data_IF_931405672716
#
_entry.id   IF_931405672716
#
_cell.length_a   1.000
_cell.length_b   1.000
_cell.length_c   1.000
_cell.angle_alpha   90.00
_cell.angle_beta   90.00
_cell.angle_gamma   90.00
#
_symmetry.space_group_name_H-M   'P 1'
#
loop_
_entity.id
_entity.type
_entity.pdbx_description
1 polymer ?
#
# COMPACT_ATOMS: atom_id res chain seq x y z
N UNK A 1 7.58 20.63 60.37
CA UNK A 1 6.55 21.03 59.01
C UNK A 1 7.24 21.16 57.46
N UNK A 2 7.49 20.44 56.84
CA UNK A 2 7.90 20.46 55.46
C UNK A 2 7.54 19.10 54.57
N UNK A 3 6.66 19.53 53.98
CA UNK A 3 6.23 18.50 53.49
C UNK A 3 6.78 18.55 51.93
N UNK A 4 7.57 17.35 51.30
CA UNK A 4 7.93 17.28 50.15
C UNK A 4 7.22 16.64 49.15
N UNK A 5 6.85 17.45 48.39
CA UNK A 5 6.28 17.28 47.34
C UNK A 5 6.89 16.42 46.24
N UNK A 6 6.68 14.89 46.46
CA UNK A 6 7.01 14.17 45.67
C UNK A 6 6.71 14.46 44.30
N UNK A 7 7.04 14.81 42.88
CA UNK A 7 6.43 14.52 41.86
C UNK A 7 6.50 13.69 41.21
N UNK A 8 6.01 12.95 40.35
CA UNK A 8 6.03 11.88 39.88
C UNK A 8 6.36 12.40 38.45
N UNK A 9 7.77 11.83 38.18
CA UNK A 9 7.92 11.71 36.59
C UNK A 9 7.36 10.37 36.06
N UNK A 10 6.48 10.69 35.54
CA UNK A 10 5.93 9.79 34.36
C UNK A 10 7.14 9.68 33.28
N UNK A 11 7.67 9.65 33.38
CA UNK A 11 8.76 8.34 31.69
C UNK A 11 7.82 8.20 31.03
N UNK A 12 7.53 8.62 29.87
CA UNK A 12 6.59 8.21 28.83
C UNK A 12 7.82 7.37 27.70
N UNK A 13 8.19 5.69 28.07
CA UNK A 13 8.64 5.33 27.69
C UNK A 13 7.50 5.18 26.14
N UNK A 14 8.15 6.26 25.25
CA UNK A 14 7.79 6.54 24.07
C UNK A 14 8.03 4.59 23.49
N UNK A 15 7.08 3.70 23.35
CA UNK A 15 6.70 2.44 23.37
C UNK A 15 7.37 2.68 21.52
N UNK A 16 8.58 2.34 21.21
CA UNK A 16 8.43 2.19 19.63
C UNK A 16 8.22 0.63 19.43
N UNK A 17 6.61 1.08 18.70
CA UNK A 17 5.93 -0.01 17.98
C UNK A 17 6.80 -0.74 16.83
N UNK A 18 7.41 -1.15 17.03
CA UNK A 18 8.07 -2.37 16.22
C UNK A 18 6.72 -2.66 15.34
N UNK A 19 6.58 -2.48 14.30
CA UNK A 19 6.00 -2.98 13.31
C UNK A 19 6.01 -4.55 13.13
N UNK A 20 5.25 -5.67 13.77
CA UNK A 20 5.96 -7.04 13.31
C UNK A 20 5.61 -6.95 11.87
N UNK A 21 6.56 -8.11 11.00
CA UNK A 21 5.98 -8.28 9.81
C UNK A 21 5.02 -8.62 9.04
N UNK A 22 4.37 -9.12 10.25
CA UNK A 22 2.71 -9.55 10.26
C UNK A 22 2.24 -8.32 9.88
N UNK A 23 2.06 -7.30 9.54
CA UNK A 23 1.13 -6.23 9.42
C UNK A 23 1.24 -5.70 8.14
N UNK A 24 2.97 -5.76 7.55
CA UNK A 24 3.20 -5.40 6.19
C UNK A 24 2.45 -6.74 4.98
N UNK A 25 2.63 -7.65 5.76
CA UNK A 25 2.33 -9.09 4.26
C UNK A 25 1.10 -8.63 3.93
N UNK A 26 -0.27 -8.80 4.85
CA UNK A 26 -1.29 -8.50 4.37
C UNK A 26 -2.03 -7.03 4.42
N UNK A 27 -2.01 -5.91 3.72
CA UNK A 27 -3.34 -4.53 3.95
C UNK A 27 -4.22 -4.60 3.20
N UNK A 28 -5.15 -4.95 4.04
CA UNK A 28 -6.65 -5.16 4.05
C UNK A 28 -6.84 -3.82 3.53
N UNK A 29 -7.95 -3.52 2.41
CA UNK A 29 -8.70 -2.42 1.99
C UNK A 29 -9.82 -2.05 2.78
N UNK A 30 -9.89 -0.61 3.57
CA UNK A 30 -10.34 -0.22 4.92
C UNK A 30 -12.07 -0.64 4.04
N UNK A 31 -12.33 -0.63 2.82
CA UNK A 31 -13.64 -1.21 2.56
C UNK A 31 -13.24 -1.74 1.19
N UNK A 32 -14.29 -2.57 1.07
CA UNK A 32 -14.71 -2.85 -0.95
C UNK A 32 -15.45 -1.53 -1.24
N UNK A 33 -14.81 -0.83 -2.21
CA UNK A 33 -15.54 0.06 -3.43
C UNK A 33 -17.31 -0.66 -4.18
N UNK A 34 -18.17 0.23 -4.49
CA UNK A 34 -19.35 0.14 -5.21
C UNK A 34 -18.57 0.01 -6.65
N UNK A 35 -19.34 -0.84 -7.70
CA UNK A 35 -19.55 -0.01 -8.57
C UNK A 35 -19.42 1.13 -9.51
N UNK A 36 -18.37 1.38 -10.22
CA UNK A 36 -18.37 2.96 -11.11
C UNK A 36 -17.71 3.94 -9.49
N UNK A 37 -17.42 3.19 -8.09
CA UNK A 37 -16.71 4.05 -7.02
C UNK A 37 -15.26 4.20 -7.74
N UNK A 38 -14.40 4.62 -6.93
CA UNK A 38 -12.88 4.82 -6.92
C UNK A 38 -12.60 4.90 -5.45
N UNK A 39 -11.48 3.99 -4.15
CA UNK A 39 -11.22 4.04 -2.79
C UNK A 39 -9.87 4.70 -2.83
N UNK A 40 -9.55 5.48 -2.08
CA UNK A 40 -8.11 5.91 -2.18
C UNK A 40 -7.89 4.85 -1.22
N UNK A 41 -6.51 4.10 -0.90
CA UNK A 41 -6.13 3.43 0.19
C UNK A 41 -4.58 4.05 0.11
N UNK A 42 -4.00 4.01 1.33
CA UNK A 42 -2.51 4.21 1.72
C UNK A 42 -1.93 3.42 2.44
N UNK A 43 -0.67 3.06 1.83
CA UNK A 43 0.21 1.91 1.89
C UNK A 43 0.68 2.15 3.09
N UNK A 44 1.23 1.21 3.94
CA UNK A 44 1.97 1.34 5.15
C UNK A 44 3.14 2.11 5.04
N UNK A 45 4.10 2.97 5.42
CA UNK A 45 4.93 3.63 4.92
C UNK A 45 6.52 2.79 5.40
N UNK A 46 6.16 1.81 5.78
CA UNK A 46 7.65 1.61 6.28
C UNK A 46 7.68 -0.41 5.94
N UNK A 47 6.52 -0.63 4.86
CA UNK A 47 5.67 -2.34 4.42
C UNK A 47 7.07 -2.25 2.67
N UNK A 48 7.92 -2.60 2.64
CA UNK A 48 8.74 -2.71 1.47
C UNK A 48 8.22 -4.32 0.76
N UNK A 49 7.67 -5.00 1.42
CA UNK A 49 7.40 -5.78 1.35
C UNK A 49 6.11 -6.64 1.24
N UNK A 50 5.18 -6.26 0.70
CA UNK A 50 3.64 -6.52 1.27
C UNK A 50 2.08 -6.83 0.42
N UNK A 51 1.43 -7.18 0.76
CA UNK A 51 0.29 -7.75 -0.61
C UNK A 51 -1.06 -6.57 0.26
N UNK A 52 -1.47 -6.13 -1.06
CA UNK A 52 -3.17 -5.39 -0.79
C UNK A 52 -4.18 -6.39 -1.06
N UNK A 53 -4.82 -6.68 -0.19
CA UNK A 53 -6.00 -8.12 -0.05
C UNK A 53 -7.22 -7.03 -0.24
N UNK A 54 -7.73 -7.20 -1.67
CA UNK A 54 -9.38 -6.88 -1.92
C UNK A 54 -10.29 -7.77 -1.73
N UNK A 55 -11.18 -8.09 -0.96
CA UNK A 55 -12.37 -9.16 -1.29
C UNK A 55 -13.65 -8.70 -1.99
N UNK A 56 -13.42 -9.39 -2.40
CA UNK A 56 -14.94 -9.66 -3.77
C UNK A 56 -14.51 -7.95 -4.82
N UNK A 57 -13.51 -8.25 -5.27
CA UNK A 57 -13.18 -6.83 -6.13
C UNK A 57 -14.51 -5.92 -7.20
N UNK A 58 -14.81 -5.32 -6.58
CA UNK A 58 -15.60 -3.97 -7.96
C UNK A 58 -14.99 -2.81 -8.07
N UNK A 59 -15.29 -1.95 -8.66
CA UNK A 59 -15.05 -0.62 -8.84
C UNK A 59 -13.62 -0.51 -9.10
N UNK A 60 -12.71 0.86 -8.41
CA UNK A 60 -11.31 0.96 -8.73
C UNK A 60 -10.53 1.19 -7.25
N UNK A 61 -9.53 0.87 -6.65
CA UNK A 61 -8.95 1.30 -5.71
C UNK A 61 -7.54 1.88 -6.31
N UNK A 62 -7.70 3.25 -5.72
CA UNK A 62 -6.72 4.02 -5.95
C UNK A 62 -5.67 4.04 -4.67
N UNK A 63 -4.11 3.28 -5.02
CA UNK A 63 -3.19 2.53 -4.09
C UNK A 63 -2.15 3.82 -4.00
N UNK A 64 -1.94 4.38 -2.89
CA UNK A 64 -0.72 5.27 -2.78
C UNK A 64 0.31 5.10 -2.12
N UNK A 65 1.40 4.66 -2.22
CA UNK A 65 2.28 4.41 -2.11
C UNK A 65 3.61 5.51 -1.41
N UNK A 66 4.18 5.76 -0.17
CA UNK A 66 4.93 6.54 0.34
C UNK A 66 6.04 5.73 0.86
N UNK A 67 7.25 5.98 1.11
CA UNK A 67 8.06 5.82 2.40
C UNK A 67 8.19 6.88 3.25
N UNK A 68 8.24 5.76 4.63
CA UNK A 68 8.31 6.88 5.97
C UNK A 68 9.60 8.01 6.21
N UNK A 69 10.58 7.30 5.44
CA UNK A 69 11.86 8.64 5.39
C UNK A 69 11.55 9.91 4.74
N UNK A 70 10.68 9.65 3.80
CA UNK A 70 10.21 11.33 3.31
C UNK A 70 10.68 11.54 2.34
N UNK A 71 11.19 11.71 1.23
CA UNK A 71 11.49 12.87 0.10
C UNK A 71 12.48 11.29 -0.66
N UNK A 72 12.62 10.58 -0.77
CA UNK A 72 13.31 9.93 -1.60
C UNK A 72 12.72 8.75 -2.77
N UNK A 73 13.34 9.03 -4.18
CA UNK A 73 12.38 8.44 -5.13
C UNK A 73 12.34 7.13 -5.26
N UNK A 74 11.79 5.99 -5.46
CA UNK A 74 12.07 4.95 -4.92
C UNK A 74 11.18 4.17 -6.21
N UNK A 75 10.90 2.70 -6.68
CA UNK A 75 10.26 2.13 -7.27
C UNK A 75 9.36 0.97 -6.71
N UNK A 76 8.12 1.32 -7.25
CA UNK A 76 6.98 -0.06 -6.82
C UNK A 76 6.90 -0.96 -8.25
N UNK A 77 7.16 -2.03 -7.39
CA UNK A 77 6.57 -3.38 -8.67
C UNK A 77 5.83 -4.05 -7.84
N UNK A 78 4.95 -4.39 -9.07
CA UNK A 78 3.79 -5.43 -8.57
C UNK A 78 4.47 -6.89 -8.80
N UNK A 79 4.21 -8.14 -8.08
CA UNK A 79 4.54 -9.44 -8.35
C UNK A 79 3.23 -9.97 -8.73
N UNK A 80 3.32 -11.50 -9.89
CA UNK A 80 2.71 -12.33 -9.87
C UNK A 80 2.15 -12.90 -9.13
N UNK A 81 0.43 -13.09 -8.99
CA UNK A 81 0.29 -14.10 -8.28
C UNK A 81 -0.83 -14.78 -9.19
N UNK A 82 -0.68 -15.61 -8.95
CA UNK A 82 -1.48 -17.27 -9.30
C UNK A 82 -3.21 -17.12 -8.80
N UNK A 83 -3.11 -16.37 -8.00
CA UNK A 83 -4.52 -15.92 -7.60
C UNK A 83 -5.15 -14.31 -7.61
N UNK A 84 -4.66 -13.79 -8.41
CA UNK A 84 -5.12 -12.16 -8.61
C UNK A 84 -5.32 -12.28 -9.97
N UNK A 85 -6.29 -11.34 -10.21
CA UNK A 85 -6.43 -11.18 -12.35
C UNK A 85 -7.16 -9.95 -12.72
N UNK A 86 -6.37 -8.83 -11.78
CA UNK A 86 -6.88 -7.67 -11.84
C UNK A 86 -6.18 -6.97 -13.19
N UNK A 87 -6.43 -7.26 -14.38
CA UNK A 87 -5.66 -6.81 -15.82
C UNK A 87 -5.53 -5.18 -15.99
N UNK A 88 -6.45 -4.46 -15.43
CA UNK A 88 -6.73 -3.24 -15.27
C UNK A 88 -6.11 -2.41 -14.45
N UNK A 89 -4.95 -1.96 -14.77
CA UNK A 89 -4.16 -1.00 -13.91
C UNK A 89 -3.53 -0.16 -14.48
N UNK A 90 -3.19 0.93 -14.15
CA UNK A 90 -3.29 2.44 -14.56
C UNK A 90 -2.17 3.02 -13.55
N UNK A 91 -0.78 3.22 -14.04
CA UNK A 91 -0.11 4.24 -13.16
C UNK A 91 -1.03 6.11 -13.49
N UNK A 92 -1.00 6.38 -12.05
CA UNK A 92 -1.15 7.90 -12.19
C UNK A 92 -0.19 8.86 -11.67
N UNK A 93 0.82 8.30 -10.84
CA UNK A 93 2.22 9.26 -10.43
C UNK A 93 2.34 10.45 -11.08
N UNK A 94 2.11 10.45 -11.75
CA UNK A 94 2.32 11.93 -13.16
C UNK A 94 1.05 12.62 -12.88
N UNK A 95 -0.18 12.28 -12.27
CA UNK A 95 -1.65 13.06 -12.50
C UNK A 95 -2.12 12.86 -14.01
N UNK A 96 -1.55 11.67 -14.61
CA UNK A 96 -2.05 11.40 -15.91
C UNK A 96 -2.26 9.78 -15.48
N UNK A 97 -3.02 9.53 -15.93
CA UNK A 97 -3.68 7.77 -16.13
C UNK A 97 -2.88 7.32 -17.43
N UNK A 98 -2.05 6.51 -16.83
CA UNK A 98 -1.38 5.77 -18.02
C UNK A 98 -1.72 4.03 -17.68
N UNK A 99 -2.29 3.22 -18.80
CA UNK A 99 -2.15 1.86 -18.70
C UNK A 99 -1.17 1.16 -18.64
N UNK A 100 -0.69 0.29 -17.33
CA UNK A 100 0.67 -0.71 -17.41
C UNK A 100 -0.21 -2.17 -17.60
N UNK A 101 1.17 -2.76 -18.31
CA UNK A 101 0.70 -4.16 -17.94
C UNK A 101 0.38 -4.90 -16.76
N UNK A 102 -0.05 -6.19 -16.57
CA UNK A 102 -0.56 -6.66 -15.05
C UNK A 102 0.58 -7.65 -15.00
N UNK A 103 1.96 -7.71 -14.10
CA UNK A 103 2.72 -8.63 -14.13
C UNK A 103 2.47 -10.10 -14.72
N UNK A 104 3.49 -11.00 -14.43
CA UNK A 104 3.30 -12.02 -15.15
C UNK A 104 4.48 -12.82 -14.49
N UNK A 105 4.33 -14.26 -14.89
CA UNK A 105 5.64 -15.37 -14.23
C UNK A 105 6.81 -15.07 -14.73
N UNK A 106 7.34 -14.30 -13.59
CA UNK A 106 9.25 -14.16 -13.83
C UNK A 106 9.31 -12.97 -14.29
N UNK A 107 8.09 -11.84 -14.84
CA UNK A 107 8.40 -10.48 -15.13
C UNK A 107 7.29 -9.73 -14.13
N UNK A 108 7.92 -8.73 -13.38
CA UNK A 108 7.25 -7.74 -12.65
C UNK A 108 7.16 -6.58 -13.64
N UNK A 109 6.00 -5.90 -12.72
CA UNK A 109 5.70 -4.50 -13.50
C UNK A 109 6.29 -3.06 -12.45
N UNK A 110 6.88 -2.27 -12.87
CA UNK A 110 7.13 -1.77 -12.27
C UNK A 110 6.79 0.19 -12.42
N UNK A 111 6.58 0.64 -11.22
CA UNK A 111 5.96 2.52 -11.15
C UNK A 111 7.04 2.85 -10.31
N UNK A 112 7.88 4.30 -11.12
CA UNK A 112 8.52 4.81 -10.48
C UNK A 112 7.21 6.30 -9.89
N UNK A 113 8.10 6.16 -8.49
CA UNK A 113 7.38 7.11 -8.09
C UNK A 113 7.91 8.60 -8.22
N UNK A 114 7.10 9.66 -8.01
CA UNK A 114 7.39 10.91 -8.19
C UNK A 114 6.85 11.94 -7.08
N UNK A 115 8.32 12.95 -6.60
CA UNK A 115 7.91 13.50 -5.72
C UNK A 115 7.40 12.83 -4.05
N UNK A 116 8.54 11.68 -4.06
CA UNK A 116 8.22 10.83 -3.08
C UNK A 116 7.28 10.08 -2.67
N UNK A 117 6.24 10.12 -3.97
CA UNK A 117 4.58 9.05 -4.02
C UNK A 117 4.74 8.22 -5.28
N UNK A 118 4.09 7.26 -5.07
CA UNK A 118 4.06 6.48 -6.32
C UNK A 118 2.10 6.26 -6.59
N UNK A 119 1.32 6.42 -7.28
CA UNK A 119 0.15 6.01 -7.73
C UNK A 119 -0.52 5.60 -8.28
N UNK A 120 -0.75 3.89 -8.11
CA UNK A 120 -1.78 3.04 -8.69
C UNK A 120 -3.14 2.97 -8.63
N UNK A 121 -3.74 2.73 -9.56
CA UNK A 121 -5.48 2.56 -9.79
C UNK A 121 -5.31 1.19 -10.59
N UNK A 122 -5.97 0.08 -9.70
CA UNK A 122 -6.19 -0.73 -9.76
C UNK A 122 -8.19 -1.13 -10.18
N UNK A 123 -8.61 -1.50 -11.20
CA UNK A 123 -9.98 -1.96 -11.79
C UNK A 123 -10.77 -2.85 -12.20
N UNK A 124 -11.76 -3.20 -11.27
CA UNK A 124 -12.48 -4.45 -11.30
C UNK A 124 -14.00 -3.75 -11.92
N UNK A 125 -14.07 -4.21 -13.62
CA UNK A 125 -15.33 -3.12 -14.01
C UNK A 125 -16.59 -4.32 -13.62
N UNK A 126 -16.07 -5.57 -13.80
CA UNK A 126 -17.06 -6.47 -13.15
C UNK A 126 -16.94 -7.20 -11.50
N UNK A 127 -18.11 -7.20 -10.89
CA UNK A 127 -17.72 -8.10 -9.41
C UNK A 127 -16.97 -8.82 -9.70
N UNK A 128 -15.57 -9.43 -9.02
CA UNK A 128 -15.45 -10.78 -8.62
C UNK A 128 -15.58 -11.26 -7.36
N UNK A 129 -15.92 -12.54 -7.50
CA UNK A 129 -16.49 -13.35 -6.07
C UNK A 129 -15.46 -14.29 -5.51
N UNK A 130 -14.24 -13.50 -5.95
CA UNK A 130 -12.89 -14.06 -5.23
C UNK A 130 -12.27 -13.17 -4.52
N UNK A 131 -11.44 -13.39 -3.42
CA UNK A 131 -10.42 -12.80 -2.95
C UNK A 131 -9.13 -12.12 -3.88
N UNK A 132 -8.72 -11.24 -4.54
CA UNK A 132 -7.15 -11.06 -5.12
C UNK A 132 -6.45 -10.34 -3.77
N UNK A 133 -4.93 -10.64 -4.15
CA UNK A 133 -3.73 -10.35 -3.75
C UNK A 133 -2.87 -9.57 -4.35
N UNK A 134 -2.89 -8.42 -4.52
CA UNK A 134 -1.89 -7.63 -5.24
C UNK A 134 -0.87 -7.14 -4.48
N UNK A 135 0.27 -8.64 -4.47
CA UNK A 135 1.75 -8.65 -4.18
C UNK A 135 2.61 -7.52 -4.74
N UNK A 136 3.39 -7.03 -4.08
CA UNK A 136 4.04 -5.21 -4.65
C UNK A 136 5.51 -5.73 -3.01
N UNK A 137 6.33 -5.45 -3.89
CA UNK A 137 7.64 -4.76 -3.00
C UNK A 137 8.29 -3.32 -3.62
N UNK A 138 8.83 -2.47 -2.58
CA UNK A 138 9.36 -1.09 -2.52
C UNK A 138 11.10 -1.34 -2.84
N UNK A 139 11.08 -1.08 -3.68
CA UNK A 139 13.39 -0.98 -4.78
C UNK A 139 13.29 0.24 -4.22
N UNK A 140 13.62 1.17 -3.37
CA UNK A 140 14.44 2.12 -3.16
C UNK A 140 15.23 2.71 -1.79
N UNK A 141 16.18 3.43 -1.19
CA UNK A 141 17.04 3.64 -0.12
C UNK A 141 15.73 3.64 1.22
N UNK A 142 16.20 2.76 1.65
CA UNK A 142 15.63 2.76 3.48
C UNK A 142 15.77 3.73 3.85
#
# INVERSE_FOLDING_TARGET
MFLYVFGCLLVFMGSSIAQTPEECMNQNLPRTPEAGETVEFYTHPYCMNASITWNYPQGAVRARFQLGNGGHNFDICLTHSDVSFIEDIYDETSGLSRRISAPTPGSDTCVSSSQAEAVIRFVAPNVLYYVTYIPYYINGPL
#
